data_IF_480192498793
#
_entry.id   IF_480192498793
#
_cell.length_a   1.000
_cell.length_b   1.000
_cell.length_c   1.000
_cell.angle_alpha   90.00
_cell.angle_beta   90.00
_cell.angle_gamma   90.00
#
_symmetry.space_group_name_H-M   'P 1'
#
loop_
_entity.id
_entity.type
_entity.pdbx_description
1 polymer ?
#
# COMPACT_ATOMS: atom_id res chain seq x y z
N UNK A 1 -3.58 28.00 3.09
CA UNK A 1 -4.28 26.67 3.04
C UNK A 1 -3.68 25.24 3.53
N UNK A 2 -4.42 24.69 3.54
CA UNK A 2 -3.80 23.07 3.41
C UNK A 2 -4.72 21.94 2.66
N UNK A 3 -4.15 20.97 2.06
CA UNK A 3 -4.74 19.75 1.81
C UNK A 3 -5.05 18.95 3.20
N UNK A 4 -6.57 18.10 2.91
CA UNK A 4 -6.78 16.85 3.82
C UNK A 4 -5.95 16.03 3.84
N UNK A 5 -5.65 15.08 4.09
CA UNK A 5 -4.59 14.14 4.14
C UNK A 5 -5.53 12.97 4.59
N UNK A 6 -5.24 11.50 3.82
CA UNK A 6 -5.53 10.32 3.84
C UNK A 6 -4.70 9.32 3.89
N UNK A 7 -4.61 9.29 5.21
CA UNK A 7 -3.49 8.07 5.32
C UNK A 7 -3.71 6.05 5.38
N UNK A 8 -3.23 5.43 4.50
CA UNK A 8 -3.38 4.15 3.87
C UNK A 8 -2.57 3.19 4.22
N UNK A 9 -3.32 2.02 5.17
CA UNK A 9 -2.00 1.27 5.64
C UNK A 9 -1.97 0.35 5.27
N UNK A 10 -0.66 -0.53 5.34
CA UNK A 10 -0.41 -1.65 4.73
C UNK A 10 -1.23 -3.08 4.98
N UNK A 11 -1.14 -3.94 5.20
CA UNK A 11 -1.31 -5.37 5.73
C UNK A 11 -0.69 -5.12 7.16
N UNK A 12 -1.55 -6.29 7.98
CA UNK A 12 -0.96 -6.69 9.23
C UNK A 12 -1.98 -6.92 10.68
N UNK A 13 -1.23 -8.05 10.64
CA UNK A 13 -2.50 -9.02 12.43
C UNK A 13 -2.98 -8.08 12.95
N UNK A 14 -4.27 -7.90 12.97
CA UNK A 14 -5.18 -7.18 14.31
C UNK A 14 -6.60 -6.42 13.54
N UNK A 15 -7.55 -6.17 14.97
CA UNK A 15 -8.60 -5.51 14.64
C UNK A 15 -8.61 -4.11 14.08
N UNK A 16 -9.72 -3.92 14.04
CA UNK A 16 -9.90 -2.20 13.41
C UNK A 16 -10.03 -1.48 14.57
N UNK A 17 -9.76 -1.94 15.74
CA UNK A 17 -9.85 -1.45 16.88
C UNK A 17 -8.03 -1.17 17.60
N UNK A 18 -6.97 -1.89 17.18
CA UNK A 18 -5.82 -2.52 17.22
C UNK A 18 -5.12 -1.52 16.28
N UNK A 19 -6.08 -1.29 14.80
CA UNK A 19 -5.34 -0.21 14.18
C UNK A 19 -5.82 1.39 13.95
N UNK A 20 -6.29 1.88 15.10
CA UNK A 20 -6.34 3.21 15.36
C UNK A 20 -4.95 3.35 16.12
N UNK A 21 -4.60 4.76 15.19
CA UNK A 21 -3.58 5.29 14.93
C UNK A 21 -1.76 4.98 14.66
N UNK A 22 -2.39 3.92 14.23
CA UNK A 22 -1.17 3.31 13.02
C UNK A 22 0.25 4.38 12.19
N UNK A 23 -0.61 5.38 12.32
CA UNK A 23 -0.03 6.46 11.89
C UNK A 23 0.58 7.45 12.40
N UNK A 24 -0.36 7.90 13.71
CA UNK A 24 -0.56 8.57 14.25
C UNK A 24 1.22 9.55 14.95
N UNK A 25 2.42 8.85 14.69
CA UNK A 25 3.77 9.54 14.79
C UNK A 25 4.17 10.14 13.63
N UNK A 26 3.93 9.78 12.47
CA UNK A 26 3.79 10.75 11.41
C UNK A 26 2.96 11.62 11.49
N UNK A 27 1.91 11.23 11.93
CA UNK A 27 0.93 12.68 12.21
C UNK A 27 1.71 13.77 12.80
N UNK A 28 1.92 13.07 13.98
CA UNK A 28 2.47 13.87 14.86
C UNK A 28 3.65 14.93 14.31
N UNK A 29 4.67 14.29 13.04
CA UNK A 29 5.40 14.75 12.86
C UNK A 29 5.05 15.67 11.84
N UNK A 30 4.23 15.64 11.20
CA UNK A 30 3.82 16.28 9.53
C UNK A 30 2.90 17.65 10.56
N UNK A 31 2.22 17.83 11.68
CA UNK A 31 1.43 18.96 12.17
C UNK A 31 2.69 18.94 13.55
N UNK A 32 2.65 20.45 14.06
CA UNK A 32 2.80 20.87 14.96
C UNK A 32 1.89 21.30 15.91
N UNK A 33 0.70 21.43 15.16
CA UNK A 33 -0.47 21.79 15.90
C UNK A 33 -1.75 20.55 16.08
N UNK A 34 -1.43 19.62 16.96
CA UNK A 34 -2.55 18.37 17.25
C UNK A 34 -4.02 19.00 16.80
N UNK A 35 -4.23 19.88 17.31
CA UNK A 35 -5.69 20.32 16.49
C UNK A 35 -5.94 20.64 15.26
N UNK A 36 -5.15 20.99 14.41
CA UNK A 36 -5.04 20.85 13.00
C UNK A 36 -5.06 19.87 12.48
N UNK A 37 -4.11 18.90 13.33
CA UNK A 37 -3.70 17.30 12.72
C UNK A 37 -4.86 16.26 13.21
N UNK A 38 -5.60 16.49 13.73
CA UNK A 38 -7.31 16.42 14.17
C UNK A 38 -7.73 16.47 12.77
N UNK A 39 -8.15 17.85 12.24
CA UNK A 39 -9.22 18.20 11.22
C UNK A 39 -8.55 17.68 10.29
N UNK A 40 -7.25 17.95 9.86
CA UNK A 40 -6.66 17.69 8.47
C UNK A 40 -5.85 16.26 8.06
N UNK A 41 -6.05 15.51 9.43
CA UNK A 41 -5.44 13.59 9.09
C UNK A 41 -6.36 12.61 9.30
N UNK A 42 -6.72 11.98 8.06
CA UNK A 42 -7.78 10.47 8.36
C UNK A 42 -7.14 9.54 8.02
N UNK A 43 -7.20 8.60 9.23
CA UNK A 43 -6.41 7.18 8.86
C UNK A 43 -7.56 6.40 8.27
N UNK A 44 -7.45 5.80 6.82
CA UNK A 44 -8.47 5.11 6.25
C UNK A 44 -8.21 3.87 6.68
N UNK A 45 -8.57 2.99 7.48
CA UNK A 45 -8.42 1.16 7.89
C UNK A 45 -9.51 0.56 7.37
N UNK A 46 -8.84 -0.69 6.24
CA UNK A 46 -9.56 -1.14 4.95
C UNK A 46 -9.93 -2.54 5.50
N UNK A 47 -9.10 -3.45 6.39
CA UNK A 47 -8.68 -4.87 6.83
C UNK A 47 -10.24 -5.15 7.69
N UNK A 48 -11.24 -4.04 8.15
CA UNK A 48 -12.75 -4.73 8.64
C UNK A 48 -13.70 -5.25 7.68
N UNK A 49 -13.22 -5.00 6.67
CA UNK A 49 -13.94 -5.45 5.48
C UNK A 49 -13.68 -7.01 4.75
N UNK A 50 -12.42 -7.41 5.68
CA UNK A 50 -12.49 -8.91 5.29
C UNK A 50 -12.82 -9.70 6.75
N UNK A 51 -13.75 -9.51 7.70
CA UNK A 51 -14.14 -10.12 8.54
C UNK A 51 -14.64 -11.15 8.18
N UNK A 52 -15.17 -11.59 6.78
CA UNK A 52 -15.62 -12.82 6.77
C UNK A 52 -14.89 -14.08 6.04
N UNK A 53 -13.61 -13.81 6.49
CA UNK A 53 -12.14 -14.58 5.92
C UNK A 53 -12.54 -15.72 6.26
N UNK A 54 -12.69 -16.46 7.74
CA UNK A 54 -12.32 -17.66 7.85
C UNK A 54 -13.25 -19.17 6.92
N UNK A 55 -14.39 -17.89 6.22
CA UNK A 55 -15.17 -19.09 5.38
C UNK A 55 -14.30 -18.73 4.18
N UNK A 56 -13.98 -17.63 3.79
CA UNK A 56 -13.79 -17.73 2.48
C UNK A 56 -11.99 -18.11 1.63
N UNK A 57 -11.03 -18.13 3.09
CA UNK A 57 -10.03 -18.46 2.64
C UNK A 57 -9.52 -19.54 2.56
N UNK A 58 -10.14 -20.86 2.87
CA UNK A 58 -10.59 -22.06 2.21
C UNK A 58 -10.86 -22.61 0.37
N UNK A 59 -11.45 -21.03 -0.07
CA UNK A 59 -12.08 -20.89 -0.72
C UNK A 59 -11.11 -20.48 -1.76
N UNK A 60 -10.41 -19.44 -1.54
CA UNK A 60 -9.08 -18.69 -2.38
C UNK A 60 -7.80 -19.24 -2.40
N UNK A 61 -7.52 -19.74 -1.43
CA UNK A 61 -6.46 -21.35 -1.14
C UNK A 61 -6.33 -21.51 -2.05
N UNK A 62 -7.81 -22.84 -2.07
CA UNK A 62 -8.23 -23.60 -3.26
C UNK A 62 -8.29 -23.38 -4.70
N UNK A 63 -8.77 -22.11 -4.74
CA UNK A 63 -9.30 -21.84 -6.49
C UNK A 63 -7.76 -21.17 -6.84
N UNK A 64 -6.49 -20.50 -5.92
CA UNK A 64 -5.46 -20.03 -6.45
C UNK A 64 -4.44 -21.47 -6.42
N UNK A 65 -4.70 -22.54 -5.92
CA UNK A 65 -3.64 -23.66 -6.24
C UNK A 65 -4.52 -25.01 -7.34
N UNK A 66 -5.61 -24.31 -7.51
CA UNK A 66 -6.53 -24.90 -8.65
C UNK A 66 -5.89 -24.44 -10.10
N UNK A 67 -6.28 -22.65 -9.69
CA UNK A 67 -5.13 -21.88 -10.93
C UNK A 67 -3.83 -22.34 -11.31
N UNK A 68 -2.90 -22.40 -10.23
CA UNK A 68 -2.03 -23.05 -10.00
C UNK A 68 -1.49 -23.96 -10.96
N UNK A 69 -2.54 -25.33 -11.34
CA UNK A 69 -1.70 -26.42 -12.02
C UNK A 69 -2.53 -25.95 -13.63
N UNK A 70 -3.20 -24.95 -13.95
CA UNK A 70 -3.69 -24.28 -14.97
C UNK A 70 -2.72 -23.51 -16.12
N UNK A 71 -1.45 -23.03 -14.99
CA UNK A 71 -0.26 -22.43 -15.47
C UNK A 71 0.92 -22.99 -16.12
N UNK A 72 1.96 -22.29 -17.13
CA UNK A 72 2.50 -22.99 -17.47
C UNK A 72 3.56 -23.32 -16.61
N UNK A 73 4.51 -24.86 -16.52
CA UNK A 73 5.50 -24.93 -15.28
C UNK A 73 6.60 -23.40 -15.07
N UNK A 74 7.22 -23.28 -16.28
CA UNK A 74 8.30 -22.08 -16.14
C UNK A 74 7.63 -20.65 -15.42
N UNK A 75 6.70 -20.41 -15.69
CA UNK A 75 5.86 -19.12 -14.92
C UNK A 75 5.38 -19.47 -13.79
N UNK A 76 5.07 -20.63 -13.45
CA UNK A 76 4.62 -20.73 -12.20
C UNK A 76 6.16 -21.07 -10.71
N UNK A 77 6.61 -21.51 -11.61
CA UNK A 77 8.52 -21.43 -10.83
C UNK A 77 8.82 -20.08 -10.52
N UNK A 78 8.77 -19.02 -11.59
CA UNK A 78 8.70 -17.91 -11.67
C UNK A 78 8.00 -16.64 -10.30
N UNK A 79 6.73 -17.23 -10.29
CA UNK A 79 5.88 -16.94 -9.43
C UNK A 79 6.11 -17.21 -8.11
N UNK A 80 5.93 -18.61 -8.06
CA UNK A 80 6.58 -19.08 -6.23
C UNK A 80 7.97 -18.48 -5.95
N UNK A 81 8.66 -18.36 -6.64
CA UNK A 81 10.21 -18.06 -6.29
C UNK A 81 9.96 -16.43 -6.06
N UNK A 82 9.30 -15.83 -6.59
CA UNK A 82 8.80 -14.39 -5.72
C UNK A 82 8.07 -13.92 -4.55
N UNK A 83 7.02 -15.12 -5.14
CA UNK A 83 5.87 -14.89 -3.32
C UNK A 83 6.78 -15.94 -2.46
N UNK A 84 7.32 -16.84 -2.91
CA UNK A 84 7.71 -17.72 -1.78
C UNK A 84 9.78 -16.87 -0.93
N UNK A 85 10.11 -16.45 -1.93
CA UNK A 85 11.20 -15.31 -1.43
C UNK A 85 10.69 -13.85 -0.58
N UNK A 86 9.32 -13.59 -1.03
CA UNK A 86 8.98 -12.49 -0.38
C UNK A 86 7.88 -13.04 1.12
N UNK A 87 7.63 -14.35 1.30
CA UNK A 87 7.27 -15.06 2.27
C UNK A 87 8.23 -15.30 3.27
N UNK A 88 9.06 -15.98 2.86
CA UNK A 88 10.56 -16.78 3.10
C UNK A 88 10.98 -15.74 3.99
N UNK A 89 11.48 -14.49 3.10
CA UNK A 89 12.04 -13.56 3.57
C UNK A 89 11.11 -12.53 5.16
N UNK A 90 10.08 -12.91 5.30
CA UNK A 90 9.42 -12.43 6.06
C UNK A 90 9.37 -13.69 7.00
N UNK A 91 9.23 -14.53 6.51
CA UNK A 91 9.25 -15.59 7.89
C UNK A 91 10.95 -15.62 8.20
N UNK A 92 11.75 -15.55 7.83
CA UNK A 92 13.46 -16.20 8.15
C UNK A 92 13.80 -14.80 8.91
N UNK A 93 13.27 -13.70 9.14
CA UNK A 93 13.55 -12.51 9.40
C UNK A 93 12.50 -12.20 11.36
N UNK A 94 11.79 -13.14 11.03
CA UNK A 94 10.73 -12.73 12.40
C UNK A 94 11.19 -13.41 13.31
N UNK A 95 12.59 -14.58 13.59
CA UNK A 95 12.60 -15.61 14.61
C UNK A 95 11.72 -16.29 15.75
N UNK A 96 10.89 -17.26 14.63
CA UNK A 96 10.05 -18.23 15.10
C UNK A 96 9.08 -17.62 16.44
N UNK A 97 8.55 -16.56 16.62
CA UNK A 97 7.62 -16.26 17.24
C UNK A 97 6.46 -15.51 16.68
N UNK A 98 6.64 -15.09 15.30
CA UNK A 98 5.66 -14.59 14.12
C UNK A 98 4.84 -15.31 13.16
N UNK A 99 5.15 -16.82 13.33
CA UNK A 99 4.42 -17.71 11.92
C UNK A 99 3.04 -16.86 11.45
N UNK A 100 2.03 -16.79 12.55
CA UNK A 100 1.04 -16.50 12.59
C UNK A 100 0.71 -15.04 12.11
N UNK A 101 1.38 -14.06 12.51
CA UNK A 101 1.08 -12.48 11.92
C UNK A 101 1.70 -12.65 10.57
N UNK A 102 2.33 -13.62 9.90
CA UNK A 102 3.07 -13.17 8.61
C UNK A 102 2.45 -14.06 7.66
N UNK A 103 1.71 -15.45 7.86
CA UNK A 103 0.98 -15.88 7.52
C UNK A 103 -0.40 -15.01 7.05
N UNK A 104 -0.89 -14.23 8.21
CA UNK A 104 -1.79 -13.41 8.07
C UNK A 104 -1.82 -12.21 7.03
N UNK A 105 -0.35 -11.56 7.00
CA UNK A 105 0.18 -10.46 6.12
C UNK A 105 -0.05 -10.79 4.81
N UNK A 106 0.31 -12.19 4.75
CA UNK A 106 0.81 -12.78 3.02
C UNK A 106 -0.60 -12.95 2.32
N UNK A 107 -1.85 -13.68 3.30
CA UNK A 107 -2.84 -14.04 3.34
C UNK A 107 -3.72 -12.87 2.67
N UNK A 108 -3.85 -11.56 3.28
CA UNK A 108 -4.69 -10.21 2.95
C UNK A 108 -3.94 -9.98 1.42
N UNK A 109 -2.63 -9.82 1.38
CA UNK A 109 -2.16 -9.61 -0.08
C UNK A 109 -2.30 -10.10 -0.76
N UNK A 110 -2.70 -11.63 -0.86
CA UNK A 110 -2.84 -12.55 -1.89
C UNK A 110 -4.64 -12.43 -2.00
N UNK A 111 -5.33 -11.96 -0.83
CA UNK A 111 -7.07 -11.98 -1.67
C UNK A 111 -7.02 -10.48 -1.79
N UNK A 112 -6.24 -9.53 -1.79
CA UNK A 112 -6.23 -8.42 -2.38
C UNK A 112 -5.77 -8.94 -3.96
N UNK A 113 -5.08 -9.36 -4.38
CA UNK A 113 -4.70 -9.97 -5.83
C UNK A 113 -5.62 -10.15 -6.52
N UNK A 114 -6.78 -11.11 -5.27
CA UNK A 114 -8.03 -11.68 -5.77
C UNK A 114 -8.96 -10.67 -6.50
N UNK A 115 -9.34 -10.57 -7.31
CA UNK A 115 -10.37 -9.71 -8.61
C UNK A 115 -11.36 -9.18 -7.77
N UNK A 116 -12.40 -10.19 -7.09
CA UNK A 116 -13.98 -9.92 -6.26
C UNK A 116 -13.54 -8.93 -4.91
N UNK A 117 -11.99 -9.47 -4.36
CA UNK A 117 -12.22 -9.42 -3.14
C UNK A 117 -11.55 -8.02 -3.38
N UNK A 118 -10.10 -7.83 -3.83
CA UNK A 118 -9.39 -6.32 -4.17
C UNK A 118 -10.19 -5.39 -4.79
N UNK A 119 -11.40 -5.80 -5.97
CA UNK A 119 -12.38 -5.06 -6.07
C UNK A 119 -13.25 -4.29 -5.26
N UNK A 120 -13.59 -4.96 -4.09
CA UNK A 120 -14.45 -4.69 -3.30
C UNK A 120 -13.53 -3.79 -2.06
N UNK A 121 -12.62 -4.08 -1.46
CA UNK A 121 -12.01 -3.14 -1.13
C UNK A 121 -11.54 -2.10 -1.69
N UNK A 122 -11.40 -1.72 -2.67
CA UNK A 122 -10.87 -0.38 -3.72
C UNK A 122 -11.87 0.27 -3.71
N UNK A 123 -13.18 -0.46 -3.92
CA UNK A 123 -14.42 0.53 -3.87
C UNK A 123 -14.76 1.50 -2.45
N UNK A 124 -14.26 -0.26 -1.52
CA UNK A 124 -14.85 1.03 0.35
C UNK A 124 -13.79 1.69 0.17
N UNK A 125 -12.21 1.96 0.05
CA UNK A 125 -11.56 2.53 0.00
C UNK A 125 -11.95 4.24 -0.59
N UNK A 126 -12.26 4.01 -1.93
CA UNK A 126 -12.70 5.02 -1.91
C UNK A 126 -13.90 5.50 -2.08
N UNK A 127 -14.64 5.13 -1.48
CA UNK A 127 -15.72 5.70 -0.73
C UNK A 127 -15.30 6.53 0.64
N UNK A 128 -14.71 6.13 1.21
CA UNK A 128 -13.85 6.49 2.27
C UNK A 128 -13.19 8.17 1.75
N UNK A 129 -12.51 7.70 0.75
CA UNK A 129 -11.48 8.75 0.43
C UNK A 129 -12.23 10.15 0.34
N UNK A 130 -13.34 10.09 -0.72
CA UNK A 130 -14.49 10.32 -1.26
C UNK A 130 -15.10 11.45 0.01
N UNK A 131 -15.58 10.67 0.61
CA UNK A 131 -16.53 10.73 1.97
C UNK A 131 -15.73 12.11 2.94
N UNK A 132 -14.21 11.83 2.91
CA UNK A 132 -13.54 12.50 3.18
C UNK A 132 -13.29 13.80 2.66
N UNK A 133 -12.75 13.56 1.30
CA UNK A 133 -12.50 14.46 0.95
C UNK A 133 -13.76 15.60 1.03
N UNK A 134 -15.04 15.33 0.34
CA UNK A 134 -16.02 16.45 0.68
C UNK A 134 -16.25 17.48 2.05
N UNK A 135 -14.65 17.29 3.13
CA UNK A 135 -14.97 18.21 3.60
C UNK A 135 -13.33 19.42 3.80
N UNK A 136 -13.22 19.10 2.62
CA UNK A 136 -11.73 19.38 2.32
C UNK A 136 -11.74 19.95 0.82
N UNK A 137 -12.30 20.98 0.16
CA UNK A 137 -12.67 21.60 -1.06
C UNK A 137 -11.60 21.76 -1.92
N UNK A 138 -10.60 22.24 -1.23
CA UNK A 138 -8.83 21.71 -1.57
C UNK A 138 -8.41 21.07 -2.29
N UNK A 139 -8.62 19.94 -1.18
CA UNK A 139 -8.64 18.38 -2.19
C UNK A 139 -7.82 17.78 -1.18
N UNK A 140 -7.19 16.28 -1.47
CA UNK A 140 -6.53 15.87 -0.46
C UNK A 140 -5.27 15.29 -0.76
N UNK A 141 -4.23 14.95 0.07
CA UNK A 141 -2.89 13.94 -0.38
C UNK A 141 -3.43 13.03 0.00
N UNK A 142 -3.04 11.72 -0.76
CA UNK A 142 -3.11 9.95 -0.31
C UNK A 142 -1.61 10.03 0.53
N UNK A 143 -1.42 9.43 1.54
CA UNK A 143 -0.60 8.85 2.00
C UNK A 143 -0.72 7.30 2.64
N UNK A 144 0.50 6.24 1.70
CA UNK A 144 -0.08 5.05 1.40
C UNK A 144 0.86 4.47 2.12
N UNK A 145 1.05 3.18 2.42
CA UNK A 145 1.97 2.02 2.82
C UNK A 145 1.70 0.88 2.35
N UNK A 146 2.93 0.19 1.94
CA UNK A 146 2.94 -1.10 2.16
C UNK A 146 2.14 -1.54 0.52
N UNK A 147 1.13 -2.59 1.41
CA UNK A 147 -0.17 -2.72 0.32
C UNK A 147 -1.29 -1.72 0.02
N UNK A 148 -1.41 -0.60 1.34
CA UNK A 148 -2.13 -0.19 1.05
C UNK A 148 -1.48 1.65 -0.38
N UNK A 149 -0.01 1.29 -0.74
CA UNK A 149 0.11 2.03 -1.64
C UNK A 149 -0.38 1.55 -3.29
N UNK A 150 -0.44 -0.36 -2.76
CA UNK A 150 -0.84 -0.57 -4.42
C UNK A 150 -2.66 -0.86 -4.29
N UNK A 151 -3.10 -0.13 -3.40
CA UNK A 151 -4.67 0.31 -3.20
C UNK A 151 -5.03 1.50 -4.19
N UNK A 152 -3.96 2.49 -3.22
CA UNK A 152 -4.54 3.79 -3.38
C UNK A 152 -4.13 4.51 -4.50
N UNK A 153 -2.55 3.20 -5.63
CA UNK A 153 -2.37 3.51 -6.80
C UNK A 153 -3.17 3.15 -7.52
N UNK A 154 -4.30 1.85 -7.17
CA UNK A 154 -5.22 0.97 -8.33
C UNK A 154 -6.55 1.67 -8.53
N UNK A 155 -6.75 2.46 -7.22
CA UNK A 155 -7.91 3.27 -6.94
C UNK A 155 -7.56 4.75 -8.05
N UNK A 156 -6.75 5.60 -8.69
CA UNK A 156 -6.36 6.43 -8.81
C UNK A 156 -6.08 5.72 -10.38
N UNK A 157 -5.31 4.87 -10.36
CA UNK A 157 -5.42 4.06 -12.08
C UNK A 157 -6.63 3.91 -12.46
N UNK A 158 -7.54 3.56 -11.79
CA UNK A 158 -9.41 3.17 -12.29
C UNK A 158 -9.45 4.08 -12.94
N UNK A 159 -9.70 4.86 -11.89
CA UNK A 159 -10.45 6.54 -12.49
C UNK A 159 -9.96 7.37 -13.36
N UNK A 160 -8.86 7.27 -13.56
CA UNK A 160 -8.22 7.92 -14.52
C UNK A 160 -8.67 7.07 -15.98
N UNK A 161 -8.45 5.61 -15.82
CA UNK A 161 -8.47 4.64 -17.60
C UNK A 161 -10.30 5.59 -17.19
N UNK A 162 -11.52 5.67 -16.15
CA UNK A 162 -12.90 5.22 -16.68
C UNK A 162 -12.92 7.15 -16.95
N UNK A 163 -11.67 7.87 -17.10
CA UNK A 163 -12.23 9.48 -17.30
C UNK A 163 -12.66 9.93 -16.16
N UNK A 164 -12.86 9.76 -14.74
CA UNK A 164 -12.96 9.97 -13.42
C UNK A 164 -11.99 10.89 -12.71
N UNK A 165 -12.08 12.02 -12.21
CA UNK A 165 -11.67 13.34 -11.53
C UNK A 165 -11.97 12.29 -9.97
N UNK A 166 -10.57 12.10 -9.44
CA UNK A 166 -10.83 12.33 -7.81
C UNK A 166 -10.09 13.67 -7.20
N UNK A 167 -10.44 13.97 -5.86
CA UNK A 167 -10.46 15.04 -5.28
C UNK A 167 -8.87 14.96 -4.93
N UNK A 168 -8.01 14.37 -5.23
CA UNK A 168 -6.60 13.90 -5.28
C UNK A 168 -5.77 14.50 -6.20
N UNK A 169 -4.89 15.74 -4.74
CA UNK A 169 -4.06 16.77 -5.41
C UNK A 169 -2.46 16.05 -5.56
N UNK A 170 -2.35 15.01 -4.83
CA UNK A 170 -0.53 14.04 -4.23
C UNK A 170 -0.86 12.67 -3.97
N UNK A 171 -0.31 11.72 -4.01
CA UNK A 171 -0.09 10.63 -3.56
C UNK A 171 1.41 10.39 -2.96
N UNK A 172 1.61 10.18 -1.81
CA UNK A 172 3.40 9.94 -1.15
C UNK A 172 2.99 8.33 -0.61
N UNK A 173 4.19 7.45 -1.40
CA UNK A 173 3.84 6.04 -0.96
C UNK A 173 5.14 5.87 -0.66
N UNK A 174 5.44 4.93 0.45
CA UNK A 174 6.38 3.99 1.27
C UNK A 174 6.02 2.51 1.47
N UNK A 175 7.97 2.13 1.04
CA UNK A 175 7.95 0.71 1.19
C UNK A 175 6.85 -0.04 0.49
N UNK A 176 6.68 0.44 -0.62
CA UNK A 176 5.84 -0.28 -1.95
C UNK A 176 6.05 -1.25 -2.93
N UNK A 177 5.28 -2.37 -2.41
CA UNK A 177 5.49 -3.66 -3.24
C UNK A 177 4.77 -3.43 -4.73
N UNK A 178 4.80 -1.89 -5.66
CA UNK A 178 3.96 -2.15 -6.73
C UNK A 178 5.17 -3.05 -7.72
N UNK A 179 6.32 -3.16 -7.68
CA UNK A 179 7.25 -3.41 -8.96
C UNK A 179 7.15 -4.91 -8.87
N UNK A 180 6.49 -5.80 -8.13
CA UNK A 180 6.62 -7.00 -8.07
C UNK A 180 5.00 -7.70 -8.26
N UNK A 181 4.05 -6.54 -7.72
CA UNK A 181 2.53 -7.01 -7.70
C UNK A 181 2.55 -6.55 -9.24
N UNK A 182 2.83 -5.65 -9.92
CA UNK A 182 2.56 -5.23 -11.40
C UNK A 182 3.14 -6.55 -11.96
N UNK A 183 4.48 -7.60 -11.84
CA UNK A 183 4.83 -9.10 -12.09
C UNK A 183 4.17 -9.42 -12.04
N UNK A 184 3.30 -10.28 -10.73
CA UNK A 184 2.49 -10.96 -10.65
C UNK A 184 1.01 -10.69 -11.53
N UNK A 185 0.35 -9.69 -11.70
CA UNK A 185 -0.76 -9.37 -12.48
C UNK A 185 -0.65 -9.85 -14.10
N UNK A 186 0.55 -9.15 -14.41
CA UNK A 186 1.00 -9.58 -15.71
C UNK A 186 1.24 -11.09 -16.03
N UNK A 187 1.89 -11.77 -14.94
CA UNK A 187 2.31 -13.49 -15.30
C UNK A 187 0.69 -14.06 -15.19
N UNK A 188 -0.33 -13.54 -14.55
CA UNK A 188 -1.80 -14.22 -14.55
C UNK A 188 -2.33 -13.22 -15.47
N UNK A 189 -2.15 -12.94 -16.48
CA UNK A 189 -3.13 -12.15 -17.59
C UNK A 189 -3.82 -11.13 -17.07
N UNK A 190 -3.59 -10.95 -16.09
CA UNK A 190 -4.79 -9.87 -15.43
C UNK A 190 -4.70 -7.79 -16.37
N UNK A 191 -4.83 -8.02 -16.97
CA UNK A 191 -4.70 -6.71 -17.77
C UNK A 191 -5.28 -5.45 -17.78
N UNK A 192 -6.34 -6.01 -16.57
CA UNK A 192 -7.54 -5.15 -16.89
C UNK A 192 -6.60 -4.16 -14.58
N UNK A 193 -5.65 -4.48 -14.51
CA UNK A 193 -4.68 -4.12 -13.58
C UNK A 193 -3.23 -4.44 -13.82
N UNK A 194 -3.28 -3.97 -14.99
CA UNK A 194 -1.62 -3.11 -15.60
C UNK A 194 -1.45 -1.33 -15.90
N UNK A 195 -2.08 -1.76 -14.87
CA UNK A 195 -2.32 0.00 -14.90
C UNK A 195 -0.63 0.94 -15.23
N UNK A 196 -0.32 2.16 -15.56
CA UNK A 196 0.53 2.62 -15.95
C UNK A 196 0.91 4.09 -15.62
N UNK A 197 -0.07 4.86 -15.29
CA UNK A 197 -0.50 6.11 -15.41
C UNK A 197 -2.15 6.05 -14.15
N UNK A 198 -1.76 7.26 -13.36
CA UNK A 198 -2.86 7.76 -12.87
C UNK A 198 -2.83 9.17 -12.72
N UNK A 199 -2.64 9.94 -14.09
CA UNK A 199 -3.15 10.92 -14.81
C UNK A 199 -1.82 12.00 -14.24
N UNK A 200 -2.69 13.24 -14.30
CA UNK A 200 -1.81 14.04 -13.85
C UNK A 200 -1.72 14.49 -12.39
N UNK A 201 -1.90 13.69 -11.93
CA UNK A 201 -1.16 13.59 -9.98
C UNK A 201 0.23 13.45 -9.72
N UNK A 202 0.59 14.14 -9.08
CA UNK A 202 1.89 14.22 -8.44
C UNK A 202 2.21 13.24 -7.53
N UNK A 203 3.18 12.51 -7.79
CA UNK A 203 3.33 10.89 -7.09
C UNK A 203 5.04 10.76 -6.32
N UNK A 204 5.29 11.16 -5.40
CA UNK A 204 6.24 11.16 -4.69
C UNK A 204 6.34 9.24 -3.93
N UNK A 205 7.51 8.54 -3.30
CA UNK A 205 7.74 6.98 -2.97
C UNK A 205 8.93 6.76 -2.96
N UNK A 206 8.79 7.00 -1.33
CA UNK A 206 10.00 6.76 -0.57
C UNK A 206 10.40 5.45 -0.56
N UNK A 207 11.52 4.81 -0.21
CA UNK A 207 11.92 3.51 0.00
C UNK A 207 13.39 3.37 0.81
N UNK A 208 13.50 2.55 1.80
CA UNK A 208 14.55 2.38 2.42
C UNK A 208 15.62 1.44 1.60
N UNK A 209 16.74 1.09 1.33
CA UNK A 209 17.56 0.39 1.02
C UNK A 209 17.61 -0.98 1.13
N UNK A 210 17.13 -0.70 2.69
CA UNK A 210 17.36 -2.22 3.34
C UNK A 210 15.62 -2.95 3.58
N UNK A 211 14.44 -2.15 3.19
CA UNK A 211 13.65 -2.62 2.90
C UNK A 211 13.02 -3.98 1.96
N UNK A 212 13.27 -5.50 2.75
CA UNK A 212 12.57 -6.44 2.19
C UNK A 212 10.91 -6.27 1.08
N UNK A 213 10.27 -5.43 1.36
CA UNK A 213 9.10 -5.42 0.71
C UNK A 213 8.68 -4.74 -0.30
N UNK A 214 9.30 -3.85 -0.70
CA UNK A 214 9.50 -3.42 -2.56
C UNK A 214 10.94 -4.24 -2.64
N UNK A 215 11.35 -5.31 -2.26
CA UNK A 215 12.57 -6.41 -2.85
C UNK A 215 13.98 -5.51 -3.47
N UNK A 216 14.23 -4.54 -2.14
CA UNK A 216 15.01 -3.40 -2.12
C UNK A 216 15.23 -2.70 -3.80
N UNK A 217 14.47 -2.37 -4.24
CA UNK A 217 13.90 -1.43 -5.41
C UNK A 217 13.04 -0.26 -5.36
N UNK A 218 13.73 0.66 -6.05
CA UNK A 218 12.65 1.41 -6.32
C UNK A 218 11.94 1.28 -7.29
N UNK A 219 10.52 2.26 -7.32
CA UNK A 219 9.58 1.92 -8.53
C UNK A 219 10.46 2.06 -10.02
N UNK A 220 9.56 0.90 -10.68
CA UNK A 220 10.67 1.53 -12.29
C UNK A 220 9.98 2.38 -12.85
N UNK A 221 10.55 3.37 -13.21
CA UNK A 221 9.85 5.12 -14.42
C UNK A 221 9.50 4.56 -15.38
N UNK A 222 10.13 3.15 -16.25
CA UNK A 222 9.78 2.71 -17.29
C UNK A 222 7.60 2.47 -17.18
N UNK A 223 8.05 2.00 -16.11
CA UNK A 223 5.89 1.28 -15.46
C UNK A 223 5.43 2.27 -14.58
N UNK A 224 6.34 3.22 -14.25
CA UNK A 224 5.27 4.41 -13.30
C UNK A 224 5.80 5.49 -13.69
N UNK A 225 5.66 6.06 -14.90
CA UNK A 225 6.11 7.21 -15.89
C UNK A 225 5.82 8.67 -14.93
N UNK A 226 4.93 8.58 -13.87
CA UNK A 226 4.74 9.64 -13.25
C UNK A 226 5.48 9.83 -11.93
N UNK A 227 6.14 8.72 -11.09
CA UNK A 227 6.91 8.33 -10.43
C UNK A 227 8.24 9.34 -9.59
N UNK A 228 8.50 9.84 -8.46
CA UNK A 228 9.83 10.70 -8.24
C UNK A 228 9.60 9.51 -7.11
N UNK A 229 11.13 8.82 -6.92
CA UNK A 229 11.50 7.94 -6.12
C UNK A 229 12.72 8.75 -5.09
N UNK A 230 12.13 8.58 -4.08
CA UNK A 230 12.94 9.60 -2.92
C UNK A 230 13.85 8.26 -2.04
N UNK A 231 15.10 8.11 -1.50
CA UNK A 231 15.62 7.48 -1.06
C UNK A 231 15.38 8.21 0.21
N UNK A 232 15.61 7.22 1.55
CA UNK A 232 15.57 7.26 3.04
C UNK A 232 16.77 6.86 3.28
N UNK A 233 17.23 7.38 4.66
CA UNK A 233 18.25 6.39 5.52
C UNK A 233 17.91 5.79 6.23
N UNK A 234 17.87 4.66 6.86
CA UNK A 234 17.67 4.76 8.29
C UNK A 234 18.60 4.77 9.54
N UNK A 235 18.07 5.23 10.40
CA UNK A 235 19.10 5.80 11.78
C UNK A 235 20.05 5.00 12.36
N UNK A 236 19.27 3.93 12.30
CA UNK A 236 20.00 2.50 12.78
C UNK A 236 20.15 1.69 12.01
N UNK A 237 21.24 0.74 11.49
CA UNK A 237 21.02 -0.71 11.12
C UNK A 237 19.75 -1.67 11.94
N UNK A 238 18.60 -1.98 11.39
CA UNK A 238 17.40 -2.58 11.53
C UNK A 238 17.48 -3.58 10.98
N UNK A 239 16.52 -5.09 11.71
CA UNK A 239 16.08 -5.97 10.56
C UNK A 239 15.23 -5.52 9.57
N UNK A 240 14.98 -6.04 8.67
CA UNK A 240 14.42 -5.70 7.14
C UNK A 240 12.99 -5.59 7.46
N UNK A 241 12.27 -6.12 8.69
CA UNK A 241 10.95 -5.95 8.99
C UNK A 241 10.78 -4.83 9.55
N UNK A 242 11.55 -4.38 10.76
CA UNK A 242 11.85 -3.21 11.19
C UNK A 242 12.37 -1.96 10.14
N UNK A 243 12.74 -2.61 9.06
CA UNK A 243 12.56 -1.18 8.46
C UNK A 243 11.64 -0.78 7.55
N UNK A 244 10.72 -1.98 7.33
CA UNK A 244 9.54 -1.82 6.33
C UNK A 244 8.46 -0.96 7.69
N UNK A 245 8.93 -1.04 8.58
CA UNK A 245 7.87 0.02 10.13
C UNK A 245 8.01 0.74 9.82
N UNK A 246 9.83 0.92 9.85
CA UNK A 246 10.09 2.55 10.74
C UNK A 246 9.75 3.58 9.32
N UNK A 247 9.08 3.59 8.14
CA UNK A 247 8.91 5.01 7.29
C UNK A 247 7.55 6.08 8.80
N UNK A 248 7.25 5.45 9.36
CA UNK A 248 5.87 5.78 9.80
C UNK A 248 6.39 6.55 11.12
N UNK A 249 7.42 6.68 11.55
CA UNK A 249 8.40 7.71 12.08
C UNK A 249 9.82 8.30 11.72
N UNK A 250 9.92 8.05 10.46
CA UNK A 250 10.41 8.94 9.49
C UNK A 250 10.63 10.43 9.36
N UNK A 251 11.80 11.24 10.21
CA UNK A 251 11.91 12.54 9.89
C UNK A 251 12.05 13.35 8.80
N UNK A 252 12.51 12.81 8.18
CA UNK A 252 12.62 13.48 6.44
C UNK A 252 11.28 13.17 5.27
N UNK A 253 10.59 11.80 5.80
CA UNK A 253 9.26 11.84 5.20
C UNK A 253 8.63 12.50 5.79
N UNK A 254 8.38 12.58 6.82
CA UNK A 254 7.44 13.78 7.68
C UNK A 254 7.43 15.07 7.30
N UNK A 255 8.63 15.54 7.00
CA UNK A 255 9.01 17.12 6.56
C UNK A 255 8.45 17.30 5.15
N UNK A 256 8.65 16.14 4.22
CA UNK A 256 8.13 16.09 2.67
C UNK A 256 6.65 15.96 2.59
N UNK A 257 5.87 15.30 3.44
CA UNK A 257 4.58 15.14 3.39
C UNK A 257 4.15 16.77 4.38
N UNK A 258 5.03 17.03 5.41
CA UNK A 258 4.42 18.30 5.77
C UNK A 258 4.63 19.39 4.28
N UNK A 259 5.57 19.50 3.48
CA UNK A 259 5.53 20.53 2.52
C UNK A 259 4.43 20.04 1.22
N UNK A 260 4.06 18.69 1.30
CA UNK A 260 3.00 18.26 0.49
C UNK A 260 1.42 18.86 0.58
N UNK A 261 1.60 19.25 2.20
CA UNK A 261 -0.09 19.34 2.78
C UNK A 261 -0.29 20.94 1.92
N UNK A 262 1.08 21.93 2.33
CA UNK A 262 0.83 23.40 1.64
C UNK A 262 0.25 23.22 0.65
N UNK A 263 -1.16 23.63 0.36
CA UNK A 263 -1.51 24.07 -1.12
C UNK A 263 -0.73 25.13 -1.88
N UNK A 264 -0.21 25.33 -2.74
CA UNK A 264 0.67 25.96 -3.66
C UNK A 264 -0.46 26.79 -4.13
#
# INVERSE_FOLDING_TARGET
MKYGVVAIHGVGAGTEMDRRGFSMELKKRVFADLKEAEELWHECVWEGLNSKIDECVGGVVRKLLKDYHIVRKEEKERWWRAVTRVLANFFIDVGGGFVADGLDLGLDFVLYLDSDHGQKIRNAVKQKILAYADKHPQGIVLVAHSLGSVIAYDILAEAYLNGETLPVKRLVTFGSPLNWTFELRKAEQKKELNYTSIGNISWDNFYYVEDCVPLYEHLSKDRFSAVENIPLKLPVSSSQIASHCAYWSDDALASHVRTRVECE
#
